data_IF_403388711938
#
_entry.id   IF_403388711938
#
_cell.length_a   1.000
_cell.length_b   1.000
_cell.length_c   1.000
_cell.angle_alpha   90.00
_cell.angle_beta   90.00
_cell.angle_gamma   90.00
#
_symmetry.space_group_name_H-M   'P 1'
#
loop_
_entity.id
_entity.type
_entity.pdbx_description
1 polymer ?
#
# COMPACT_ATOMS: atom_id res chain seq x y z
N UNK A 1 -23.90 -12.15 -21.39
CA UNK A 1 -22.91 -11.85 -20.19
C UNK A 1 -22.85 -10.69 -19.49
N UNK A 2 -23.21 -10.59 -18.17
CA UNK A 2 -23.27 -9.06 -17.51
C UNK A 2 -21.63 -8.54 -17.67
N UNK A 3 -21.74 -7.14 -18.18
CA UNK A 3 -20.54 -6.64 -18.57
C UNK A 3 -19.94 -6.43 -17.17
N UNK A 4 -19.18 -6.78 -17.31
CA UNK A 4 -18.34 -6.42 -15.74
C UNK A 4 -18.54 -5.16 -15.17
N UNK A 5 -19.15 -4.40 -14.38
CA UNK A 5 -19.65 -2.95 -14.71
C UNK A 5 -18.00 -2.52 -13.51
N UNK A 6 -18.05 -1.43 -14.36
CA UNK A 6 -16.51 -0.82 -13.91
C UNK A 6 -16.29 -0.03 -12.45
N UNK A 7 -15.40 -0.34 -11.65
CA UNK A 7 -15.13 -0.02 -10.44
C UNK A 7 -15.32 1.44 -10.79
N UNK A 8 -15.59 1.99 -10.23
CA UNK A 8 -15.60 3.51 -10.03
C UNK A 8 -14.49 4.03 -9.34
N UNK A 9 -13.82 4.84 -10.18
CA UNK A 9 -12.48 5.20 -9.44
C UNK A 9 -12.47 6.08 -8.02
N UNK A 10 -13.98 6.72 -8.16
CA UNK A 10 -13.70 7.46 -6.73
C UNK A 10 -14.14 6.51 -5.71
N UNK A 11 -14.72 4.89 -5.75
CA UNK A 11 -14.67 3.72 -4.73
C UNK A 11 -13.53 3.63 -4.30
N UNK A 12 -12.35 3.40 -5.05
CA UNK A 12 -11.32 2.86 -5.54
C UNK A 12 -10.45 3.58 -4.47
N UNK A 13 -10.23 5.21 -4.86
CA UNK A 13 -9.86 6.26 -3.90
C UNK A 13 -10.15 6.18 -2.36
N UNK A 14 -12.13 6.37 -2.30
CA UNK A 14 -12.57 6.54 -1.20
C UNK A 14 -11.60 5.26 -0.24
N UNK A 15 -11.86 3.52 -0.56
CA UNK A 15 -11.37 2.49 0.10
C UNK A 15 -9.73 2.84 0.31
N UNK A 16 -8.99 3.52 -0.92
CA UNK A 16 -7.58 3.73 -0.41
C UNK A 16 -7.49 4.70 1.16
N UNK A 17 -8.10 5.52 0.83
CA UNK A 17 -8.00 6.46 2.10
C UNK A 17 -8.13 6.23 3.30
N UNK A 18 -9.38 5.30 3.26
CA UNK A 18 -9.95 5.03 4.65
C UNK A 18 -9.31 3.78 4.88
N UNK A 19 -8.51 2.93 4.23
CA UNK A 19 -7.60 1.95 4.54
C UNK A 19 -6.40 1.65 5.18
N UNK A 20 -5.91 3.09 4.25
CA UNK A 20 -4.12 3.72 4.95
C UNK A 20 -4.81 4.33 6.27
N UNK A 21 -5.68 5.21 6.10
CA UNK A 21 -5.95 5.84 7.57
C UNK A 21 -6.67 5.08 8.82
N UNK A 22 -7.40 4.26 8.45
CA UNK A 22 -7.62 3.00 9.35
C UNK A 22 -6.81 2.66 10.09
N UNK A 23 -5.70 1.99 9.26
CA UNK A 23 -4.69 0.76 9.82
C UNK A 23 -3.61 1.64 10.34
N UNK A 24 -3.31 3.19 10.32
CA UNK A 24 -1.95 3.59 10.53
C UNK A 24 -2.74 4.33 12.06
N UNK A 25 -3.58 4.52 11.85
CA UNK A 25 -4.27 5.27 13.49
C UNK A 25 -4.47 3.78 14.65
N UNK A 26 -5.16 2.69 13.94
CA UNK A 26 -4.98 2.15 14.80
C UNK A 26 -3.98 1.06 15.40
N UNK A 27 -3.18 0.58 14.09
CA UNK A 27 -1.94 -0.18 14.77
C UNK A 27 -0.71 0.93 15.39
N UNK A 28 -0.66 2.03 14.62
CA UNK A 28 0.44 3.16 15.51
C UNK A 28 -0.15 4.16 16.10
N UNK A 29 -1.11 4.44 15.90
CA UNK A 29 -1.45 6.09 16.71
C UNK A 29 -0.86 7.26 15.79
N UNK A 30 -0.80 6.64 14.65
CA UNK A 30 -0.40 8.18 13.35
C UNK A 30 -1.35 8.87 12.89
N UNK A 31 -2.03 9.45 12.47
CA UNK A 31 -2.62 9.96 11.73
C UNK A 31 -2.32 10.52 10.27
N UNK A 32 -2.75 10.15 9.68
CA UNK A 32 -2.51 10.05 7.78
C UNK A 32 -3.31 10.84 6.82
N UNK A 33 -2.66 11.70 6.30
CA UNK A 33 -4.21 12.26 5.14
C UNK A 33 -3.34 12.48 3.86
N UNK A 34 -4.12 12.18 3.20
CA UNK A 34 -3.81 12.09 1.78
C UNK A 34 -2.95 13.50 0.94
N UNK A 35 -2.32 13.51 0.21
CA UNK A 35 -1.28 14.38 -0.55
C UNK A 35 -1.99 14.92 -1.86
N UNK A 36 -2.29 16.45 -1.52
CA UNK A 36 -2.35 16.64 -2.79
C UNK A 36 -3.99 16.21 -3.89
N UNK A 37 -5.06 15.89 -2.91
CA UNK A 37 -5.83 15.08 -3.94
C UNK A 37 -5.62 13.29 -4.13
N UNK A 38 -6.34 12.70 -4.56
CA UNK A 38 -6.42 11.59 -5.23
C UNK A 38 -6.13 11.43 -6.59
N UNK A 39 -4.94 11.14 -7.12
CA UNK A 39 -4.63 11.44 -8.60
C UNK A 39 -4.59 9.73 -9.20
N UNK A 40 -5.68 9.40 -9.85
CA UNK A 40 -5.38 8.33 -10.77
C UNK A 40 -5.81 8.80 -12.46
N UNK A 41 -5.17 8.58 -13.67
CA UNK A 41 -3.55 7.56 -13.19
C UNK A 41 -2.67 8.44 -12.56
N UNK A 42 -1.50 7.78 -11.90
CA UNK A 42 0.07 8.35 -12.16
C UNK A 42 0.66 8.27 -13.21
N UNK A 43 1.33 9.70 -13.51
CA UNK A 43 2.23 9.52 -14.48
C UNK A 43 3.25 8.48 -14.61
N UNK A 44 3.35 8.08 -15.50
CA UNK A 44 4.69 6.89 -15.76
C UNK A 44 5.88 7.55 -15.27
N UNK A 45 6.27 8.68 -15.74
CA UNK A 45 7.47 9.41 -16.08
C UNK A 45 7.98 10.43 -14.30
N UNK A 46 6.92 9.95 -13.26
CA UNK A 46 6.84 10.82 -12.04
C UNK A 46 7.10 9.61 -10.91
N UNK A 47 8.50 9.97 -10.26
CA UNK A 47 8.98 8.94 -9.12
C UNK A 47 7.60 9.44 -8.38
N UNK A 48 7.72 7.96 -7.54
CA UNK A 48 6.77 7.38 -6.34
C UNK A 48 7.50 8.22 -4.71
N UNK A 49 8.84 7.76 -5.08
CA UNK A 49 9.19 8.39 -3.85
C UNK A 49 10.61 9.18 -4.53
N UNK A 50 11.39 10.11 -3.40
CA UNK A 50 12.45 10.77 -3.97
C UNK A 50 13.99 9.54 -4.37
N UNK A 51 14.35 10.39 -5.12
CA UNK A 51 15.56 9.53 -5.91
C UNK A 51 16.47 9.57 -4.65
N UNK A 52 17.00 7.84 -4.66
CA UNK A 52 18.20 7.64 -3.61
C UNK A 52 17.39 7.27 -2.37
N UNK A 53 16.21 7.10 -2.09
CA UNK A 53 15.41 6.79 -0.88
C UNK A 53 15.41 5.24 -0.51
N UNK A 54 16.59 4.55 0.48
CA UNK A 54 15.87 3.27 0.33
C UNK A 54 14.79 2.84 1.23
N UNK A 55 13.74 2.05 0.23
CA UNK A 55 12.25 1.76 -0.02
C UNK A 55 11.55 0.55 0.95
N UNK A 56 11.36 0.28 2.03
CA UNK A 56 10.35 -1.27 1.93
C UNK A 56 8.97 -1.48 1.31
N UNK A 57 8.94 -2.09 0.60
CA UNK A 57 7.48 -2.03 0.15
C UNK A 57 6.96 -3.65 -0.03
N UNK A 58 5.87 -3.43 0.71
CA UNK A 58 4.90 -4.78 1.04
C UNK A 58 3.88 -5.16 -0.08
N UNK A 59 4.22 -6.10 -1.23
CA UNK A 59 2.77 -6.15 -1.83
C UNK A 59 2.17 -7.36 -1.26
N UNK A 60 0.78 -7.27 -2.16
CA UNK A 60 0.12 -8.37 -1.86
C UNK A 60 -1.58 -8.44 -2.99
N UNK A 61 -1.18 -9.55 -3.51
CA UNK A 61 -1.92 -9.90 -5.04
C UNK A 61 -3.76 -10.07 -4.02
N UNK A 62 -4.72 -9.35 -5.39
CA UNK A 62 -6.13 -9.42 -5.30
C UNK A 62 -6.71 -10.65 -6.23
N UNK A 63 -7.20 -11.36 -6.03
CA UNK A 63 -7.69 -12.29 -6.71
C UNK A 63 -8.98 -12.79 -6.87
N UNK A 64 -9.69 -12.34 -7.82
CA UNK A 64 -11.40 -13.17 -7.90
C UNK A 64 -12.24 -12.65 -8.97
N UNK A 65 -13.14 -11.71 -8.69
CA UNK A 65 -13.58 -10.76 -9.59
C UNK A 65 -13.21 -9.53 -9.93
N UNK A 66 -12.51 -8.90 -8.69
CA UNK A 66 -11.01 -8.46 -8.85
C UNK A 66 -9.84 -8.93 -8.88
N UNK A 67 -9.11 -8.69 -9.99
CA UNK A 67 -7.96 -9.16 -10.37
C UNK A 67 -6.41 -8.44 -10.20
N UNK A 68 -5.42 -8.13 -9.13
CA UNK A 68 -4.26 -7.12 -9.82
C UNK A 68 -3.21 -7.87 -8.25
N UNK A 69 -2.80 -6.21 -7.72
CA UNK A 69 -2.34 -6.30 -6.55
C UNK A 69 -2.09 -4.72 -5.65
N UNK A 70 -1.96 -4.74 -4.66
CA UNK A 70 -1.64 -3.51 -3.97
C UNK A 70 -0.16 -3.57 -3.56
N UNK A 71 0.48 -2.36 -3.41
CA UNK A 71 2.31 -2.21 -2.45
C UNK A 71 1.36 -0.99 -1.39
N UNK A 72 2.30 -1.66 -0.53
CA UNK A 72 2.13 -0.16 0.10
C UNK A 72 3.92 0.27 0.56
N UNK A 73 4.40 1.06 -0.25
CA UNK A 73 5.30 1.84 0.33
C UNK A 73 5.66 2.93 1.75
N UNK A 74 6.75 2.62 2.06
CA UNK A 74 7.31 3.58 2.77
C UNK A 74 8.96 3.68 2.89
N UNK A 75 9.55 4.54 3.25
CA UNK A 75 11.23 5.33 3.54
C UNK A 75 11.60 3.96 4.61
N UNK A 76 12.74 3.22 4.41
CA UNK A 76 13.24 2.45 5.34
C UNK A 76 13.58 2.83 6.92
N UNK A 77 13.56 3.86 6.86
CA UNK A 77 13.34 4.56 8.13
C UNK A 77 12.15 4.21 9.00
N UNK A 78 11.55 5.22 8.09
CA UNK A 78 9.79 5.11 8.36
C UNK A 78 9.09 3.96 8.84
N UNK A 79 9.64 2.81 7.79
CA UNK A 79 9.07 1.74 7.56
C UNK A 79 9.52 0.88 9.73
N UNK A 80 10.85 1.28 9.68
CA UNK A 80 11.48 0.56 11.09
C UNK A 80 10.44 1.47 12.50
N UNK A 81 10.34 2.61 12.43
CA UNK A 81 9.65 3.72 13.23
C UNK A 81 7.90 3.05 13.22
N UNK A 82 7.68 2.89 12.13
CA UNK A 82 6.12 2.41 12.27
C UNK A 82 6.20 0.68 13.21
N UNK A 83 7.13 -0.31 12.57
CA UNK A 83 7.57 -1.43 13.73
C UNK A 83 7.62 -1.45 14.61
N UNK A 84 8.51 -0.45 15.02
CA UNK A 84 8.80 -0.45 16.51
C UNK A 84 7.53 0.24 17.48
N UNK A 85 6.62 0.94 16.63
CA UNK A 85 5.47 1.27 17.84
C UNK A 85 4.44 -0.08 17.57
N UNK A 86 4.38 -0.79 16.58
CA UNK A 86 3.46 -1.70 16.13
C UNK A 86 3.75 -3.10 17.13
N UNK A 87 5.18 -3.35 17.45
CA UNK A 87 5.18 -4.21 18.15
C UNK A 87 5.47 -3.65 19.85
N UNK A 88 5.90 -2.67 19.85
CA UNK A 88 5.65 -1.69 21.31
C UNK A 88 7.47 -2.04 21.84
N UNK A 89 8.31 -1.82 20.46
CA UNK A 89 9.62 -1.61 20.67
C UNK A 89 10.55 -0.67 21.04
N UNK A 90 11.24 -0.80 22.13
CA UNK A 90 12.32 0.17 22.48
C UNK A 90 13.38 0.74 21.28
N UNK A 91 14.03 1.39 20.82
CA UNK A 91 14.79 1.86 20.22
C UNK A 91 16.02 1.27 20.10
N UNK A 92 16.20 0.53 21.48
CA UNK A 92 17.80 -0.49 21.29
C UNK A 92 17.03 -1.82 20.99
N UNK A 93 15.97 -2.00 21.04
CA UNK A 93 15.58 -3.42 20.64
C UNK A 93 15.20 -3.22 19.31
N UNK A 94 14.36 -2.15 19.01
CA UNK A 94 14.36 -1.92 17.04
C UNK A 94 15.54 -2.18 16.75
N UNK A 95 16.47 -1.70 16.91
CA UNK A 95 18.20 -1.88 16.68
C UNK A 95 18.96 -3.10 16.55
N UNK A 96 18.34 -3.87 17.36
CA UNK A 96 18.37 -5.28 17.27
C UNK A 96 17.65 -6.05 16.52
N UNK A 97 16.37 -6.15 16.35
CA UNK A 97 15.66 -6.19 15.41
C UNK A 97 16.38 -6.94 13.77
N UNK A 98 16.26 -8.33 13.32
CA UNK A 98 17.00 -8.91 12.21
C UNK A 98 16.04 -8.66 10.96
N UNK A 99 16.37 -8.56 10.00
CA UNK A 99 15.99 -8.56 8.93
C UNK A 99 14.70 -8.92 8.76
N UNK A 100 14.51 -10.57 9.02
CA UNK A 100 13.41 -11.30 9.05
C UNK A 100 12.23 -10.53 9.77
N UNK A 101 12.15 -10.24 10.98
CA UNK A 101 11.22 -9.77 11.71
C UNK A 101 10.93 -8.65 11.07
N UNK A 102 11.89 -7.84 10.70
CA UNK A 102 11.26 -6.49 10.08
C UNK A 102 10.30 -6.60 8.62
N UNK A 103 11.34 -7.70 7.65
CA UNK A 103 9.78 -8.11 6.84
C UNK A 103 8.82 -8.70 6.81
N UNK A 104 8.38 -9.26 8.00
CA UNK A 104 7.11 -10.21 8.32
C UNK A 104 6.23 -9.00 9.45
N UNK A 105 6.81 -7.76 9.76
CA UNK A 105 6.02 -6.86 10.31
C UNK A 105 5.80 -5.60 9.18
N UNK A 106 6.61 -5.76 8.36
CA UNK A 106 6.07 -4.71 6.92
C UNK A 106 5.20 -5.67 5.78
N UNK A 107 5.30 -6.92 6.16
CA UNK A 107 4.49 -8.04 5.35
C UNK A 107 3.05 -7.48 5.85
N UNK A 108 2.88 -8.15 7.37
CA UNK A 108 1.85 -7.98 8.38
C UNK A 108 1.08 -6.34 7.95
N UNK A 109 2.20 -5.32 8.18
CA UNK A 109 1.20 -4.39 7.94
C UNK A 109 0.32 -3.43 6.75
N UNK A 110 1.67 -3.99 5.10
CA UNK A 110 0.66 -4.35 4.01
C UNK A 110 -0.20 -5.17 3.87
N UNK A 111 -0.46 -6.27 4.48
CA UNK A 111 -1.57 -7.41 4.49
C UNK A 111 -3.32 -7.02 5.17
N UNK A 112 -2.77 -6.12 6.01
CA UNK A 112 -3.77 -5.10 7.22
C UNK A 112 -4.23 -4.41 5.96
N UNK A 113 -4.05 -2.79 5.55
CA UNK A 113 -3.88 -2.22 5.10
C UNK A 113 -4.47 -2.67 3.88
N UNK A 114 -4.01 -3.57 3.21
CA UNK A 114 -4.70 -4.00 1.93
C UNK A 114 -5.68 -4.65 1.99
N UNK A 115 -6.64 -5.45 3.33
CA UNK A 115 -7.09 -6.47 3.48
C UNK A 115 -7.99 -5.54 3.82
N UNK A 116 -7.83 -4.00 4.18
CA UNK A 116 -8.89 -3.34 4.49
C UNK A 116 -9.31 -2.46 3.48
N UNK A 117 -8.92 -2.65 2.37
CA UNK A 117 -9.02 -2.33 0.67
C UNK A 117 -10.06 -2.86 -0.07
N UNK A 118 -9.55 -4.13 0.09
CA UNK A 118 -10.38 -5.29 -0.04
C UNK A 118 -11.65 -5.57 0.70
N UNK A 119 -11.50 -5.26 1.92
CA UNK A 119 -12.76 -5.38 2.12
C UNK A 119 -13.79 -4.47 1.81
N UNK A 120 -13.58 -2.66 1.39
CA UNK A 120 -14.08 -2.19 0.94
C UNK A 120 -15.03 -2.33 -0.62
N UNK A 121 -13.82 -2.94 -1.26
CA UNK A 121 -14.36 -3.97 -2.14
C UNK A 121 -15.50 -4.87 -2.46
N UNK A 122 -15.60 -5.73 -1.34
CA UNK A 122 -16.35 -6.76 -1.72
C UNK A 122 -17.68 -6.37 -0.51
N UNK A 123 -17.56 -4.96 -0.05
CA UNK A 123 -18.87 -4.65 0.91
C UNK A 123 -19.83 -3.98 -0.48
N UNK A 124 -18.52 -3.29 -1.59
CA UNK A 124 -19.27 -2.59 -2.81
C UNK A 124 -19.96 -3.89 -3.65
N UNK A 125 -20.03 -4.89 -3.27
CA UNK A 125 -19.92 -6.16 -4.72
C UNK A 125 -18.93 -6.56 -5.73
N UNK A 126 -18.09 -6.58 -5.57
CA UNK A 126 -16.87 -6.74 -5.76
C UNK A 126 -15.70 -7.84 -5.28
N UNK A 127 -16.28 -9.04 -4.75
CA UNK A 127 -15.57 -9.63 -4.13
C UNK A 127 -14.37 -10.17 -4.39
N UNK A 128 -13.09 -10.35 -3.96
CA UNK A 128 -12.25 -10.98 -4.19
C UNK A 128 -11.07 -11.64 -2.44
N UNK A 129 -10.47 -12.63 -2.72
CA UNK A 129 -9.48 -12.34 -2.11
C UNK A 129 -8.01 -12.24 -2.01
N UNK A 130 -7.29 -12.16 -0.93
CA UNK A 130 -5.59 -11.76 -0.90
C UNK A 130 -5.10 -13.24 -1.13
N UNK A 131 -3.62 -12.64 -1.54
CA UNK A 131 -2.24 -13.48 -1.48
C UNK A 131 -1.61 -13.53 -0.51
N UNK A 132 -0.67 -14.20 -0.04
CA UNK A 132 0.54 -14.03 0.73
C UNK A 132 0.93 -12.84 0.67
N UNK A 133 1.58 -12.20 1.61
CA UNK A 133 2.39 -10.69 1.25
C UNK A 133 4.03 -11.08 0.68
N UNK A 134 4.06 -10.04 0.23
CA UNK A 134 5.56 -10.47 -0.45
C UNK A 134 6.42 -9.24 0.39
N UNK A 135 7.50 -9.07 0.53
CA UNK A 135 8.03 -8.04 0.88
C UNK A 135 9.42 -7.68 0.17
N UNK A 136 9.70 -6.57 -0.37
CA UNK A 136 10.78 -6.04 -1.20
C UNK A 136 11.96 -4.98 -0.54
N UNK A 137 13.14 -4.91 -0.86
CA UNK A 137 13.90 -3.34 -0.20
C UNK A 137 14.01 -2.84 -1.67
N UNK A 138 14.04 -1.64 -2.10
CA UNK A 138 14.47 -1.03 -3.28
C UNK A 138 15.11 0.39 -2.89
N UNK A 139 16.17 0.41 -3.46
CA UNK A 139 17.22 1.45 -4.08
C UNK A 139 16.42 2.81 -4.88
N UNK A 140 16.21 2.45 -5.92
CA UNK A 140 15.99 2.98 -6.74
C UNK A 140 14.47 2.82 -7.93
N UNK A 141 13.59 3.67 -7.24
CA UNK A 141 12.04 3.23 -7.95
C UNK A 141 11.83 3.57 -9.11
N UNK A 142 12.14 2.95 -10.21
CA UNK A 142 12.00 3.60 -11.52
C UNK A 142 10.58 2.14 -11.45
N UNK A 143 9.65 2.86 -12.16
CA UNK A 143 8.32 2.46 -12.17
C UNK A 143 8.87 1.36 -13.18
N UNK A 144 8.71 0.22 -13.01
CA UNK A 144 8.40 -0.85 -14.20
C UNK A 144 7.28 -0.36 -15.35
N UNK A 145 8.10 -1.11 -16.70
CA UNK A 145 6.70 -1.15 -17.36
C UNK A 145 5.28 -1.57 -16.57
N UNK A 146 4.70 -1.08 -17.06
CA UNK A 146 2.92 -1.48 -16.43
C UNK A 146 2.29 -2.63 -17.16
N UNK A 147 2.07 -3.48 -16.96
CA UNK A 147 1.16 -4.77 -17.88
C UNK A 147 0.12 -4.05 -18.25
N UNK A 148 -0.20 -3.94 -19.84
CA UNK A 148 -0.60 -3.87 -20.18
C UNK A 148 -2.47 -3.88 -20.19
N UNK A 149 -2.18 -5.21 -19.16
CA UNK A 149 -3.48 -5.30 -18.94
C UNK A 149 -4.36 -4.34 -17.44
N UNK A 150 -3.15 -3.84 -17.02
CA UNK A 150 -3.62 -3.21 -15.58
C UNK A 150 -3.79 -1.87 -15.89
N UNK A 151 -4.84 -0.98 -14.79
CA UNK A 151 -4.76 0.33 -14.62
C UNK A 151 -4.14 0.79 -13.23
N UNK A 152 -3.71 1.63 -13.62
CA UNK A 152 -2.58 2.05 -11.94
C UNK A 152 -3.31 3.09 -11.29
N UNK A 153 -3.16 2.97 -9.77
CA UNK A 153 -4.09 4.18 -8.96
C UNK A 153 -2.87 4.15 -7.98
N UNK A 154 -2.32 5.44 -7.65
CA UNK A 154 -1.61 5.67 -6.71
C UNK A 154 -1.80 6.38 -6.24
N UNK A 155 -2.24 6.57 -4.76
CA UNK A 155 -2.32 7.73 -3.69
C UNK A 155 -1.69 7.42 -2.85
N UNK A 156 -1.01 8.73 -2.34
CA UNK A 156 -0.07 9.19 -1.72
C UNK A 156 -0.45 10.01 -0.46
N UNK A 157 0.04 9.86 0.52
CA UNK A 157 -0.08 10.18 1.97
C UNK A 157 0.77 10.57 2.61
N UNK A 158 0.20 11.16 3.88
CA UNK A 158 1.58 11.81 4.55
C UNK A 158 1.50 12.02 6.20
N UNK A 159 2.36 11.01 6.62
CA UNK A 159 2.21 11.35 8.40
C UNK A 159 3.48 11.88 8.58
N UNK A 160 3.32 12.58 9.58
CA UNK A 160 4.43 13.63 9.84
C UNK A 160 5.45 13.78 9.30
N UNK A 161 5.59 14.32 7.96
CA UNK A 161 6.35 14.83 7.47
C UNK A 161 7.04 13.65 6.75
N UNK A 162 6.57 12.20 6.60
CA UNK A 162 6.76 11.25 5.94
C UNK A 162 5.84 10.51 4.96
N UNK A 163 6.50 10.03 4.58
CA UNK A 163 4.98 9.61 2.97
C UNK A 163 4.83 8.22 3.15
N UNK A 164 3.61 7.97 2.90
CA UNK A 164 3.17 6.72 2.55
C UNK A 164 2.26 7.01 1.41
N UNK A 165 2.67 5.65 0.37
CA UNK A 165 2.08 5.09 -0.36
C UNK A 165 1.31 4.28 -0.77
N UNK A 166 0.38 3.84 -1.37
CA UNK A 166 -0.98 3.09 -2.08
C UNK A 166 -0.76 2.96 -3.33
N UNK A 167 -0.35 1.59 -3.64
CA UNK A 167 0.15 1.72 -5.34
C UNK A 167 -0.61 0.46 -5.77
N UNK A 168 -1.91 0.82 -6.26
CA UNK A 168 -2.97 -0.18 -6.71
C UNK A 168 -3.03 -0.24 -8.43
N UNK A 169 -2.77 -1.94 -8.70
CA UNK A 169 -3.00 -2.11 -10.11
C UNK A 169 -3.98 -2.85 -10.14
N UNK A 170 -5.24 -2.96 -10.30
CA UNK A 170 -6.09 -3.67 -11.49
C UNK A 170 -6.41 -4.24 -12.42
N UNK A 171 -6.95 -4.94 -12.98
CA UNK A 171 -7.10 -5.91 -14.36
C UNK A 171 -8.54 -5.24 -14.12
N UNK A 172 -8.94 -4.19 -15.11
CA UNK A 172 -10.37 -3.80 -15.12
C UNK A 172 -11.19 -4.43 -16.62
N UNK A 173 -11.50 -5.28 -16.40
CA UNK A 173 -12.53 -5.88 -18.13
C UNK A 173 -13.34 -5.23 -17.91
#
# INVERSE_FOLDING_TARGET
MPVAEKIAESLIGGNAARAVADVFHTMLGHSVAPVGGLVAPWPSDRAILDPGVQAMVGQVGLVGEVNGFARLYFEESFARECIGRMLGAEAEELAALGPETINDAVGELANMTVGSFKNGLCDAGHPCKLTIPSVLRVSDFAVADLPRWATRYVYVFESNGRRVVLDVLLKLE
#
